data_IF_264300449027
#
_entry.id   IF_264300449027
#
_cell.length_a   1.000
_cell.length_b   1.000
_cell.length_c   1.000
_cell.angle_alpha   90.00
_cell.angle_beta   90.00
_cell.angle_gamma   90.00
#
_symmetry.space_group_name_H-M   'P 1'
#
loop_
_entity.id
_entity.type
_entity.pdbx_description
1 polymer ?
#
# COMPACT_ATOMS: atom_id res chain seq x y z
N UNK A 1 -40.01 15.49 26.53
CA UNK A 1 -40.30 14.09 27.56
C UNK A 1 -38.90 13.62 27.12
N UNK A 2 -38.62 13.56 28.03
CA UNK A 2 -37.19 12.61 29.05
C UNK A 2 -37.56 10.91 28.60
N UNK A 3 -36.91 10.34 28.07
CA UNK A 3 -37.32 8.62 28.36
C UNK A 3 -36.83 8.37 29.33
N UNK A 4 -37.17 7.57 30.26
CA UNK A 4 -36.30 6.82 31.85
C UNK A 4 -35.37 5.48 31.18
N UNK A 5 -34.43 5.50 32.07
CA UNK A 5 -33.42 4.04 31.95
C UNK A 5 -33.95 3.10 32.58
N UNK A 6 -33.89 2.04 32.00
CA UNK A 6 -34.49 0.97 32.54
C UNK A 6 -33.35 0.12 33.11
N UNK A 7 -33.21 -0.29 34.50
CA UNK A 7 -31.91 -1.06 35.21
C UNK A 7 -32.96 -2.58 35.02
N UNK A 8 -31.84 -3.17 35.30
CA UNK A 8 -31.91 -4.68 35.96
C UNK A 8 -30.29 -5.34 35.23
N UNK A 9 -29.26 -6.02 36.05
CA UNK A 9 -28.42 -6.63 35.67
C UNK A 9 -28.84 -8.05 36.64
N UNK A 10 -27.64 -9.09 37.08
CA UNK A 10 -26.91 -9.29 36.20
C UNK A 10 -26.26 -11.21 36.14
N UNK A 11 -26.03 -12.11 35.39
CA UNK A 11 -25.27 -13.03 36.00
C UNK A 11 -25.16 -13.77 34.70
N UNK A 12 -23.56 -14.03 34.57
CA UNK A 12 -23.18 -15.18 33.68
C UNK A 12 -22.17 -15.99 34.55
N UNK A 13 -22.37 -17.25 34.62
CA UNK A 13 -21.78 -18.31 34.89
C UNK A 13 -22.61 -19.89 35.08
N UNK A 14 -22.08 -20.53 34.06
CA UNK A 14 -21.94 -22.01 34.46
C UNK A 14 -21.24 -23.09 32.84
N UNK A 15 -20.10 -23.67 33.23
CA UNK A 15 -19.41 -24.62 32.17
C UNK A 15 -20.39 -25.89 32.32
N UNK A 16 -19.84 -26.54 31.17
CA UNK A 16 -20.07 -28.18 31.09
C UNK A 16 -19.85 -28.55 29.46
N UNK A 17 -18.80 -29.18 29.73
CA UNK A 17 -18.25 -30.48 29.05
C UNK A 17 -18.56 -31.30 27.64
N UNK A 18 -18.14 -31.45 26.79
CA UNK A 18 -17.72 -32.46 25.94
C UNK A 18 -18.55 -33.74 25.28
N UNK A 19 -18.12 -34.16 24.24
CA UNK A 19 -18.09 -34.94 23.38
C UNK A 19 -18.13 -34.85 21.86
N UNK A 20 -16.96 -34.59 21.17
CA UNK A 20 -16.38 -35.76 20.30
C UNK A 20 -17.33 -36.74 19.37
N UNK A 21 -16.65 -36.12 18.07
CA UNK A 21 -16.88 -36.91 16.81
C UNK A 21 -15.61 -36.74 15.71
N UNK A 22 -15.41 -37.78 15.61
CA UNK A 22 -13.97 -37.88 14.01
C UNK A 22 -14.91 -38.03 13.06
N UNK A 23 -14.17 -37.29 11.84
CA UNK A 23 -13.93 -37.78 10.44
C UNK A 23 -13.39 -37.29 9.62
N UNK A 24 -12.23 -37.77 9.09
CA UNK A 24 -11.03 -37.24 8.47
C UNK A 24 -11.66 -37.82 6.88
N UNK A 25 -11.89 -37.16 6.26
CA UNK A 25 -11.78 -37.38 4.51
C UNK A 25 -10.57 -36.60 3.43
N UNK A 26 -9.79 -37.42 3.43
CA UNK A 26 -8.53 -37.18 2.76
C UNK A 26 -9.03 -37.33 1.37
N UNK A 27 -9.01 -36.50 0.69
CA UNK A 27 -9.16 -35.96 -1.02
C UNK A 27 -8.05 -35.84 -1.59
N UNK A 28 -6.90 -36.51 -1.99
CA UNK A 28 -6.10 -36.24 -2.68
C UNK A 28 -6.00 -36.23 -4.00
N UNK A 29 -6.23 -35.35 -4.53
CA UNK A 29 -6.26 -35.13 -6.19
C UNK A 29 -4.81 -34.38 -6.49
N UNK A 30 -4.36 -35.83 -6.88
CA UNK A 30 -2.80 -34.87 -7.77
C UNK A 30 -2.79 -34.65 -9.33
N UNK A 31 -2.80 -33.62 -9.33
CA UNK A 31 -3.25 -33.15 -10.72
C UNK A 31 -1.69 -31.97 -10.90
N UNK A 32 -0.44 -32.99 -11.50
CA UNK A 32 0.59 -32.69 -11.79
C UNK A 32 0.18 -31.55 -12.97
N UNK A 33 0.67 -30.47 -12.70
CA UNK A 33 0.28 -29.24 -13.92
C UNK A 33 1.92 -28.64 -13.09
N UNK A 34 2.82 -28.80 -14.66
CA UNK A 34 4.24 -27.65 -14.02
C UNK A 34 4.04 -26.54 -13.88
N UNK A 35 3.87 -25.69 -12.58
CA UNK A 35 3.75 -24.32 -12.01
C UNK A 35 5.23 -23.75 -11.91
N UNK A 36 4.94 -22.63 -12.85
CA UNK A 36 6.13 -21.90 -13.70
C UNK A 36 5.52 -21.39 -11.48
N UNK A 37 6.59 -21.04 -10.66
CA UNK A 37 6.72 -20.39 -9.59
C UNK A 37 6.04 -18.90 -9.39
N UNK A 38 5.83 -18.10 -10.34
CA UNK A 38 5.55 -16.89 -10.37
C UNK A 38 4.91 -16.98 -8.74
N UNK A 39 5.44 -16.04 -8.20
CA UNK A 39 4.55 -15.83 -6.46
C UNK A 39 3.72 -14.77 -6.99
N UNK A 40 2.40 -14.86 -7.43
CA UNK A 40 1.63 -13.87 -7.75
C UNK A 40 1.05 -13.11 -6.32
N UNK A 41 1.91 -12.24 -5.99
CA UNK A 41 1.64 -11.54 -4.74
C UNK A 41 0.24 -10.65 -5.60
N UNK A 42 -0.87 -10.45 -4.73
CA UNK A 42 -2.20 -9.64 -4.66
C UNK A 42 -2.03 -8.74 -5.07
N UNK A 43 -2.54 -7.94 -6.09
CA UNK A 43 -2.82 -6.38 -6.76
C UNK A 43 -2.74 -5.80 -5.43
N UNK A 44 -2.23 -4.71 -5.58
CA UNK A 44 -1.93 -3.78 -4.21
C UNK A 44 -1.02 -4.25 -3.07
N UNK A 45 -0.49 -5.47 -3.17
CA UNK A 45 0.65 -5.23 -2.54
C UNK A 45 1.89 -5.25 -3.08
N UNK A 46 2.64 -4.20 -2.27
CA UNK A 46 3.75 -3.59 -2.47
C UNK A 46 5.03 -4.85 -2.43
N UNK A 47 5.96 -4.91 -3.02
CA UNK A 47 7.10 -5.53 -3.69
C UNK A 47 8.14 -5.60 -2.35
N UNK A 48 8.77 -6.22 -1.90
CA UNK A 48 9.69 -6.73 -0.74
C UNK A 48 10.76 -5.68 -0.69
N UNK A 49 11.21 -5.28 -1.96
CA UNK A 49 12.16 -4.06 -2.03
C UNK A 49 12.13 -2.53 -1.02
N UNK A 50 10.42 -2.58 -0.77
CA UNK A 50 9.91 -1.67 -0.37
C UNK A 50 10.11 -1.73 1.69
N UNK A 51 10.53 -2.99 1.54
CA UNK A 51 10.79 -2.88 3.05
C UNK A 51 12.18 -1.94 3.38
N UNK A 52 12.64 -1.15 2.78
CA UNK A 52 13.92 -0.95 3.27
C UNK A 52 13.72 0.92 3.20
N UNK A 53 11.92 1.40 2.62
CA UNK A 53 11.91 2.24 3.35
C UNK A 53 10.90 2.54 4.30
N UNK A 54 10.99 3.79 4.97
CA UNK A 54 10.34 4.16 6.27
C UNK A 54 8.85 3.69 6.17
N UNK A 55 8.50 3.51 7.62
CA UNK A 55 6.74 3.47 7.73
C UNK A 55 6.22 3.90 7.40
N UNK A 56 5.94 5.29 7.10
CA UNK A 56 5.26 6.36 6.90
C UNK A 56 5.44 6.34 5.51
N UNK A 57 6.55 5.92 4.77
CA UNK A 57 6.80 5.98 3.24
C UNK A 57 6.39 4.38 3.06
N UNK A 58 6.45 3.32 3.17
CA UNK A 58 5.05 2.31 2.99
C UNK A 58 4.27 2.51 3.41
N UNK A 59 2.96 3.49 3.78
CA UNK A 59 1.94 3.31 5.03
C UNK A 59 1.16 4.24 3.64
N UNK A 60 2.24 5.38 3.33
CA UNK A 60 1.62 6.40 2.05
C UNK A 60 1.37 5.60 0.89
N UNK A 61 2.40 5.07 0.42
CA UNK A 61 2.57 4.04 -1.21
C UNK A 61 1.57 2.68 -0.76
N UNK A 62 1.43 2.08 0.19
CA UNK A 62 0.17 1.42 0.18
C UNK A 62 -1.58 2.32 -0.01
N UNK A 63 -1.66 3.60 0.66
CA UNK A 63 -2.83 4.31 0.14
C UNK A 63 -3.03 4.57 -1.19
N UNK A 64 -1.98 5.06 -2.06
CA UNK A 64 -1.87 5.93 -2.96
C UNK A 64 -2.12 4.68 -4.20
N UNK A 65 -1.21 3.69 -3.72
CA UNK A 65 -1.44 2.70 -4.82
C UNK A 65 -2.30 1.47 -4.60
N UNK A 66 -3.49 2.05 -3.79
CA UNK A 66 -4.75 1.32 -2.98
C UNK A 66 -5.56 0.65 -4.80
N UNK A 67 -6.05 -0.85 -4.64
CA UNK A 67 -6.65 -1.13 -5.46
C UNK A 67 -7.89 -0.85 -5.95
N UNK A 68 -8.93 -0.59 -4.80
CA UNK A 68 -9.93 0.27 -5.11
C UNK A 68 -10.16 1.18 -4.50
N UNK A 69 -10.27 2.53 -5.86
CA UNK A 69 -9.98 4.05 -5.82
C UNK A 69 -10.90 4.44 -4.88
N UNK A 70 -11.98 3.50 -4.31
CA UNK A 70 -12.42 4.34 -3.05
C UNK A 70 -12.04 4.75 -2.11
N UNK A 71 -11.33 3.68 -1.66
CA UNK A 71 -10.07 3.43 -0.37
C UNK A 71 -8.73 4.50 -0.50
N UNK A 72 -8.46 4.44 -2.23
CA UNK A 72 -7.41 4.97 -2.65
C UNK A 72 -7.38 6.30 -1.92
N UNK A 73 -6.11 6.59 -1.53
CA UNK A 73 -6.00 8.58 -1.22
C UNK A 73 -6.08 9.13 -2.06
N UNK A 74 -7.46 10.19 -2.51
CA UNK A 74 -7.88 11.16 -3.42
C UNK A 74 -7.99 12.40 -2.92
N UNK A 75 -7.07 13.07 -1.64
CA UNK A 75 -7.33 14.40 -1.50
C UNK A 75 -5.52 14.97 -0.88
N UNK A 76 -5.51 15.92 -1.28
CA UNK A 76 -4.25 16.38 -1.16
C UNK A 76 -4.39 16.81 0.48
N UNK A 77 -4.94 17.05 1.05
CA UNK A 77 -5.55 17.16 3.01
C UNK A 77 -4.51 15.74 3.31
N UNK A 78 -5.71 14.73 2.87
CA UNK A 78 -4.85 13.22 3.45
C UNK A 78 -3.30 13.19 2.90
N UNK A 79 -2.86 13.68 1.74
CA UNK A 79 -1.72 13.81 1.49
C UNK A 79 -0.61 14.06 2.71
N UNK A 80 -0.97 15.20 3.08
CA UNK A 80 -0.51 16.52 3.56
C UNK A 80 -0.44 15.40 5.59
N UNK A 81 -1.60 15.05 5.60
CA UNK A 81 -1.62 14.79 6.77
C UNK A 81 -0.77 12.96 7.21
N UNK A 82 -0.57 13.02 6.18
CA UNK A 82 0.45 11.31 6.06
C UNK A 82 1.12 11.47 7.36
N UNK A 83 1.76 10.12 7.72
CA UNK A 83 3.24 10.12 8.76
C UNK A 83 4.59 10.61 7.92
N UNK A 84 4.17 10.21 6.76
CA UNK A 84 5.41 10.67 5.60
C UNK A 84 5.82 12.13 5.54
N UNK A 85 4.70 12.94 5.56
CA UNK A 85 5.02 14.04 5.84
C UNK A 85 4.68 14.91 7.17
N UNK A 86 4.52 14.68 8.07
CA UNK A 86 5.44 15.30 9.40
C UNK A 86 6.45 15.53 9.45
N UNK A 87 6.40 17.12 9.71
CA UNK A 87 7.34 17.94 9.82
C UNK A 87 7.88 18.52 8.64
N UNK A 88 7.13 18.20 7.37
CA UNK A 88 7.13 18.91 6.25
C UNK A 88 6.00 20.40 6.33
N UNK A 89 7.38 21.45 6.09
CA UNK A 89 6.62 22.87 6.24
C UNK A 89 5.68 22.94 4.78
N UNK A 90 4.68 22.95 4.43
CA UNK A 90 3.64 22.95 2.93
C UNK A 90 3.76 24.70 2.35
N UNK A 91 4.01 25.24 3.88
CA UNK A 91 3.71 26.94 3.41
C UNK A 91 5.49 27.45 2.72
N UNK A 92 6.46 26.73 3.37
CA UNK A 92 7.92 27.16 3.19
C UNK A 92 7.78 27.16 1.67
N UNK A 93 7.23 26.04 1.13
CA UNK A 93 7.15 25.01 -0.44
C UNK A 93 6.51 26.08 -1.27
N UNK A 94 5.31 26.44 -1.07
CA UNK A 94 4.35 27.20 -1.92
C UNK A 94 5.11 28.49 -1.90
N UNK A 95 5.76 29.31 -0.58
CA UNK A 95 6.13 30.54 -0.47
C UNK A 95 7.54 30.47 -1.08
N UNK A 96 8.07 29.52 -2.02
CA UNK A 96 9.46 29.36 -2.42
C UNK A 96 10.61 29.79 -1.19
N UNK A 97 10.23 29.50 -0.18
CA UNK A 97 11.38 29.64 0.67
C UNK A 97 12.34 28.10 0.76
N UNK A 98 11.96 27.46 0.34
CA UNK A 98 13.16 26.40 -0.24
C UNK A 98 13.55 26.19 -1.29
N UNK A 99 15.27 25.86 -1.48
CA UNK A 99 15.51 26.33 -3.25
C UNK A 99 15.46 25.23 -3.93
N UNK A 100 15.33 24.33 -4.87
CA UNK A 100 15.29 22.68 -5.39
C UNK A 100 17.29 22.53 -5.73
N UNK A 101 17.90 23.35 -5.45
CA UNK A 101 19.09 23.30 -5.68
C UNK A 101 19.76 22.09 -4.05
N UNK A 102 19.36 23.45 -2.97
CA UNK A 102 20.12 23.09 -1.98
C UNK A 102 19.56 21.62 -1.20
N UNK A 103 18.07 21.41 -2.06
CA UNK A 103 17.48 19.83 -1.84
C UNK A 103 18.38 18.54 -2.19
N UNK A 104 18.43 19.21 -3.90
CA UNK A 104 19.55 18.45 -4.60
C UNK A 104 20.69 17.83 -4.09
N UNK A 105 21.40 18.99 -3.40
CA UNK A 105 22.71 18.88 -2.68
C UNK A 105 22.80 18.00 -1.72
N UNK A 106 21.75 17.93 -0.96
CA UNK A 106 21.61 17.58 0.21
C UNK A 106 21.26 16.37 0.87
N UNK A 107 20.62 15.72 -0.60
CA UNK A 107 20.45 13.82 -0.96
C UNK A 107 20.80 13.35 -1.88
N UNK A 108 21.54 14.12 -3.09
CA UNK A 108 22.39 14.15 -3.71
C UNK A 108 23.75 14.76 -4.26
N UNK A 109 24.38 14.18 -2.89
CA UNK A 109 26.01 15.65 -3.00
C UNK A 109 26.96 15.25 -4.16
N UNK A 110 26.83 14.17 -4.51
CA UNK A 110 27.77 13.44 -5.96
C UNK A 110 27.00 13.47 -6.90
N UNK A 111 25.54 13.84 -7.01
CA UNK A 111 24.94 14.36 -8.18
C UNK A 111 24.00 12.48 -8.49
N UNK A 112 23.14 12.93 -9.59
CA UNK A 112 22.23 11.84 -9.51
C UNK A 112 23.11 10.37 -9.93
N UNK A 113 22.91 9.33 -9.52
CA UNK A 113 23.66 8.06 -9.52
C UNK A 113 22.28 7.58 -11.16
N UNK A 114 23.31 8.11 -12.22
CA UNK A 114 22.87 7.50 -13.69
C UNK A 114 22.98 6.05 -14.11
N UNK A 115 21.81 5.13 -13.37
CA UNK A 115 22.36 3.73 -14.04
C UNK A 115 21.98 3.93 -15.34
N UNK A 116 22.66 3.60 -16.24
CA UNK A 116 22.76 3.31 -17.32
C UNK A 116 22.33 1.77 -18.00
N UNK A 117 21.15 1.55 -17.33
CA UNK A 117 20.53 0.21 -17.89
C UNK A 117 20.43 0.75 -19.44
N UNK A 118 20.78 0.16 -20.58
CA UNK A 118 20.93 0.40 -22.34
C UNK A 118 19.12 0.58 -22.21
N UNK A 119 18.86 1.65 -22.34
CA UNK A 119 17.69 2.13 -22.96
C UNK A 119 17.78 1.96 -24.57
N UNK A 120 16.66 0.85 -24.62
CA UNK A 120 16.60 0.31 -25.80
C UNK A 120 15.25 1.53 -26.55
N UNK A 121 15.45 1.82 -27.68
CA UNK A 121 14.92 2.85 -28.69
C UNK A 121 13.59 2.19 -28.66
N UNK A 122 13.13 1.34 -28.23
CA UNK A 122 11.97 0.93 -28.77
C UNK A 122 10.66 0.87 -27.54
N UNK A 123 11.35 1.55 -26.12
CA UNK A 123 10.22 1.51 -25.08
C UNK A 123 9.26 2.29 -24.93
N UNK A 124 8.93 3.16 -26.47
CA UNK A 124 7.71 3.72 -26.39
C UNK A 124 7.36 4.41 -27.71
N UNK A 125 7.51 3.33 -28.74
CA UNK A 125 7.12 3.35 -29.95
C UNK A 125 5.58 2.97 -30.02
N UNK A 126 4.42 2.73 -29.11
CA UNK A 126 3.25 2.32 -29.10
C UNK A 126 2.63 3.68 -28.91
N UNK A 127 2.85 5.03 -28.57
CA UNK A 127 2.68 6.12 -27.99
C UNK A 127 1.87 6.74 -28.92
N UNK A 128 2.64 6.98 -29.92
CA UNK A 128 2.15 7.26 -31.08
C UNK A 128 1.29 6.62 -32.11
N UNK A 129 0.38 5.83 -31.87
CA UNK A 129 -0.46 4.95 -32.30
C UNK A 129 -1.13 5.75 -33.38
N UNK A 130 -1.50 6.08 -34.48
CA UNK A 130 -2.27 6.48 -34.97
C UNK A 130 -3.66 5.99 -34.91
N UNK A 131 -4.33 6.95 -34.74
CA UNK A 131 -6.14 6.32 -35.24
C UNK A 131 -6.30 5.57 -36.26
N UNK A 132 -6.33 4.61 -36.04
CA UNK A 132 -6.86 4.51 -37.09
C UNK A 132 -8.80 4.41 -37.26
N UNK A 133 -9.13 5.02 -37.97
CA UNK A 133 -10.88 5.63 -38.20
C UNK A 133 -11.61 4.45 -39.10
#
# INVERSE_FOLDING_TARGET
MYPSPAVAAPSADQAEATDGEVDADTGQSNGSTGQRSSSEQPAGTLPDSVASLSKGARALLMRLCDRDPRQRMRSLRQLQQSAFYMGYNFDHIKNKKVSPKSILEKYFPDGPVIISEPRSREDFTSFDQPCVF
#
